data_IF_711954749262
#
_entry.id   IF_711954749262
#
_cell.length_a   1.000
_cell.length_b   1.000
_cell.length_c   1.000
_cell.angle_alpha   90.00
_cell.angle_beta   90.00
_cell.angle_gamma   90.00
#
_symmetry.space_group_name_H-M   'P 1'
#
loop_
_entity.id
_entity.type
_entity.pdbx_description
1 polymer ?
#
# COMPACT_ATOMS: atom_id res chain seq x y z
N UNK A 1 0.18 -14.58 8.57
CA UNK A 1 -0.62 -13.11 7.93
C UNK A 1 -1.48 -12.81 7.38
N UNK A 2 -2.69 -12.56 7.49
CA UNK A 2 -3.54 -12.41 6.15
C UNK A 2 -2.95 -11.62 5.25
N UNK A 3 -2.65 -10.27 5.68
CA UNK A 3 -2.73 -9.09 4.51
C UNK A 3 -1.05 -9.68 3.68
N UNK A 4 0.08 -10.00 3.84
CA UNK A 4 0.77 -10.37 3.31
C UNK A 4 0.34 -11.61 2.40
N UNK A 5 -0.05 -12.61 2.61
CA UNK A 5 -1.02 -13.44 1.63
C UNK A 5 -1.56 -12.76 0.95
N UNK A 6 -2.56 -12.04 0.91
CA UNK A 6 -3.18 -11.44 0.64
C UNK A 6 -3.34 -10.52 -1.01
N UNK A 7 -1.59 -9.95 -0.33
CA UNK A 7 -0.62 -8.66 -1.15
C UNK A 7 -0.09 -9.94 -2.20
N UNK A 8 0.87 -11.12 -1.52
CA UNK A 8 1.94 -11.73 -2.38
C UNK A 8 1.14 -12.57 -3.41
N UNK A 9 0.05 -13.67 -3.20
CA UNK A 9 -0.12 -14.97 -3.19
C UNK A 9 0.55 -15.95 -2.69
N UNK A 10 1.37 -17.00 -2.95
CA UNK A 10 2.24 -17.82 -2.85
C UNK A 10 3.56 -17.99 -2.93
N UNK A 11 4.00 -16.59 -3.94
CA UNK A 11 5.72 -16.92 -4.07
C UNK A 11 6.46 -15.96 -3.45
N UNK A 12 7.82 -15.55 -3.84
CA UNK A 12 8.24 -14.38 -3.33
C UNK A 12 8.43 -13.08 -3.25
N UNK A 13 7.49 -12.63 -4.56
CA UNK A 13 7.78 -11.33 -5.59
C UNK A 13 8.06 -10.39 -4.51
N UNK A 14 8.76 -9.19 -4.43
CA UNK A 14 8.82 -7.96 -3.53
C UNK A 14 7.37 -7.00 -3.62
N UNK A 15 6.31 -7.30 -4.38
CA UNK A 15 5.53 -6.14 -5.12
C UNK A 15 4.05 -6.79 -5.24
N UNK A 16 2.97 -6.76 -4.83
CA UNK A 16 1.79 -6.97 -5.64
C UNK A 16 1.52 -8.31 -7.02
N UNK A 17 2.17 -6.92 -7.62
CA UNK A 17 2.51 -7.23 -8.89
C UNK A 17 3.27 -8.03 -9.55
N UNK A 18 4.65 -7.92 -8.84
CA UNK A 18 5.60 -8.51 -9.37
C UNK A 18 7.02 -8.07 -8.60
N UNK A 19 8.31 -8.07 -9.21
CA UNK A 19 9.41 -7.95 -9.25
C UNK A 19 9.89 -6.54 -8.93
N UNK A 20 9.35 -5.28 -9.67
CA UNK A 20 9.52 -4.02 -9.94
C UNK A 20 8.80 -3.34 -9.74
N UNK A 21 9.14 -1.57 -9.78
CA UNK A 21 7.82 -0.92 -9.49
C UNK A 21 8.46 0.38 -9.92
N UNK A 22 7.74 1.17 -10.88
CA UNK A 22 7.33 1.98 -11.48
C UNK A 22 6.89 3.57 -11.39
N UNK A 23 7.02 4.56 -11.37
CA UNK A 23 5.65 5.62 -10.74
C UNK A 23 3.91 5.58 -11.01
N UNK A 24 4.28 4.68 -12.24
CA UNK A 24 2.53 4.06 -12.13
C UNK A 24 1.95 2.95 -12.11
N UNK A 25 2.52 3.10 -10.96
CA UNK A 25 2.01 1.39 -10.21
C UNK A 25 1.42 1.44 -8.80
N UNK A 26 1.86 2.59 -8.26
CA UNK A 26 1.23 2.93 -6.70
C UNK A 26 1.81 4.38 -6.78
N UNK A 27 1.15 5.14 -5.55
CA UNK A 27 1.45 5.90 -4.92
C UNK A 27 2.62 5.97 -3.30
N UNK A 28 3.25 6.43 -4.04
CA UNK A 28 4.88 6.46 -3.04
C UNK A 28 5.60 7.96 -3.32
N UNK A 29 6.42 8.44 -2.01
CA UNK A 29 7.28 9.27 -2.31
C UNK A 29 7.90 9.14 -3.99
N UNK A 30 7.51 10.49 -4.69
CA UNK A 30 8.39 10.87 -5.93
C UNK A 30 7.51 9.46 -6.99
N UNK A 31 6.35 9.00 -7.06
CA UNK A 31 5.40 8.26 -7.88
C UNK A 31 5.30 9.46 -8.92
N UNK A 32 5.05 10.64 -8.70
CA UNK A 32 4.74 12.07 -9.73
C UNK A 32 3.59 11.77 -10.23
N UNK A 33 2.37 11.10 -9.22
CA UNK A 33 1.04 11.30 -9.63
C UNK A 33 0.04 12.36 -9.58
N UNK A 34 -0.99 12.76 -10.57
CA UNK A 34 -1.29 14.14 -10.11
C UNK A 34 -1.61 14.53 -9.44
N UNK A 35 -1.34 13.76 -7.77
CA UNK A 35 -1.95 14.09 -6.63
C UNK A 35 -0.24 14.50 -5.76
N UNK A 36 0.77 14.16 -6.28
CA UNK A 36 1.61 14.66 -5.29
C UNK A 36 1.75 16.25 -6.12
N UNK A 37 1.31 16.43 -5.20
CA UNK A 37 0.65 18.32 -5.59
C UNK A 37 2.04 18.84 -5.44
N UNK A 38 3.74 19.08 -4.35
CA UNK A 38 4.20 18.89 -4.02
C UNK A 38 5.61 18.48 -3.95
N UNK A 39 6.46 18.80 -4.67
CA UNK A 39 7.80 17.93 -4.52
C UNK A 39 8.22 17.64 -3.49
N UNK A 40 8.68 16.71 -2.92
CA UNK A 40 9.47 16.05 -1.51
C UNK A 40 8.65 15.74 -0.30
N UNK A 41 7.22 15.17 -0.90
CA UNK A 41 6.30 14.33 -0.08
C UNK A 41 5.60 15.04 0.57
N UNK A 42 4.81 15.43 0.34
CA UNK A 42 3.73 16.35 0.38
C UNK A 42 2.17 15.95 -0.58
N UNK A 43 2.47 14.99 -1.03
CA UNK A 43 0.99 14.32 -2.15
C UNK A 43 -0.01 13.93 -1.02
N UNK A 44 -1.02 13.84 -2.10
CA UNK A 44 -2.33 13.91 -1.16
C UNK A 44 -2.81 12.33 -1.78
N UNK A 45 -3.03 11.53 -0.98
CA UNK A 45 -3.71 9.82 -1.06
C UNK A 45 -4.28 10.24 -2.90
N UNK A 46 -4.04 8.80 -3.24
CA UNK A 46 -4.64 8.66 -4.90
C UNK A 46 -6.25 8.08 -4.37
N UNK A 47 -7.43 8.35 -4.95
CA UNK A 47 -8.24 7.82 -4.99
C UNK A 47 -8.47 5.66 -4.83
N UNK A 48 -9.01 4.99 -4.59
CA UNK A 48 -8.85 3.66 -4.43
C UNK A 48 -9.09 3.43 -5.37
N UNK A 49 -8.06 2.42 -6.15
CA UNK A 49 -8.52 1.95 -7.39
C UNK A 49 -8.25 2.58 -8.88
N UNK A 50 -7.12 3.64 -8.34
CA UNK A 50 -6.44 4.65 -9.42
C UNK A 50 -5.46 4.70 -9.91
N UNK A 51 -5.01 3.22 -9.71
CA UNK A 51 -3.77 2.57 -10.54
C UNK A 51 -4.35 1.15 -10.96
N UNK A 52 -5.25 1.50 -12.31
CA UNK A 52 -5.87 0.45 -12.79
C UNK A 52 -6.19 0.56 -14.49
N UNK A 53 -4.72 0.62 -14.87
CA UNK A 53 -4.37 1.02 -16.09
C UNK A 53 -5.39 1.94 -17.43
N UNK A 54 -5.56 2.50 -16.67
CA UNK A 54 -6.08 3.75 -17.41
C UNK A 54 -5.68 4.91 -17.39
N UNK A 55 -5.77 6.04 -18.38
CA UNK A 55 -4.73 7.36 -18.17
C UNK A 55 -6.27 8.54 -17.71
N UNK A 56 -5.33 9.12 -17.00
CA UNK A 56 -5.57 10.25 -16.36
C UNK A 56 -5.09 11.61 -16.62
N UNK A 57 -6.06 12.53 -17.21
CA UNK A 57 -5.34 13.69 -17.51
C UNK A 57 -3.71 13.46 -18.40
N UNK A 58 -3.42 12.64 -19.10
CA UNK A 58 -1.93 12.28 -19.54
C UNK A 58 -1.17 11.58 -18.97
N UNK A 59 -1.58 11.23 -17.72
CA UNK A 59 -0.88 10.63 -16.96
C UNK A 59 -1.65 8.86 -16.73
N UNK A 60 -0.74 7.84 -17.46
CA UNK A 60 -1.38 6.38 -17.47
C UNK A 60 -0.58 5.60 -16.15
N UNK A 61 -1.79 4.75 -15.64
CA UNK A 61 -1.73 4.06 -14.86
C UNK A 61 -1.11 2.31 -15.55
N UNK A 62 -0.99 1.71 -14.71
CA UNK A 62 -0.88 -0.07 -14.89
C UNK A 62 -1.60 -0.76 -14.23
N UNK A 63 -2.83 -1.22 -14.49
CA UNK A 63 -3.26 -2.22 -14.11
C UNK A 63 -2.57 -3.36 -13.70
N UNK A 64 -2.00 -4.05 -12.45
CA UNK A 64 -1.96 -5.03 -11.62
C UNK A 64 -2.33 -4.80 -9.88
N UNK A 65 -3.06 -5.28 -9.82
CA UNK A 65 -3.65 -5.80 -8.53
C UNK A 65 -2.85 -7.08 -8.44
N UNK A 66 -2.86 -7.29 -7.02
CA UNK A 66 -2.12 -8.82 -6.50
C UNK A 66 -2.75 -9.84 -6.79
N UNK A 67 -2.30 -11.13 -7.29
CA UNK A 67 -2.39 -12.35 -7.01
C UNK A 67 -4.23 -12.62 -6.89
N UNK A 68 -4.26 -12.28 -5.97
CA UNK A 68 -6.16 -12.15 -5.72
C UNK A 68 -7.09 -11.19 -5.85
N UNK A 69 -6.62 -10.32 -6.97
CA UNK A 69 -7.36 -8.98 -7.39
C UNK A 69 -7.25 -8.25 -6.72
N UNK A 70 -6.25 -7.95 -5.49
CA UNK A 70 -6.79 -6.31 -4.53
C UNK A 70 -5.89 -5.32 -4.84
N UNK A 71 -6.10 -4.15 -5.10
CA UNK A 71 -5.61 -3.09 -5.54
C UNK A 71 -5.09 -2.07 -3.79
N UNK A 72 -4.49 -1.64 -3.95
CA UNK A 72 -3.35 -0.43 -3.10
C UNK A 72 -2.76 -1.19 -1.94
N UNK A 73 -2.29 -2.59 -2.73
CA UNK A 73 -2.02 -3.08 -1.39
C UNK A 73 -0.20 -2.73 -1.08
N UNK A 74 0.13 -2.18 -1.97
CA UNK A 74 1.25 -1.18 -2.03
C UNK A 74 1.19 0.37 -2.27
N UNK A 75 1.53 1.49 -1.44
CA UNK A 75 1.80 2.76 -1.56
C UNK A 75 0.52 3.53 -0.58
N UNK A 76 0.25 4.47 -1.44
CA UNK A 76 -1.10 4.88 -0.90
C UNK A 76 -1.38 5.69 0.97
N UNK A 77 -1.47 4.34 1.62
CA UNK A 77 -1.90 4.74 3.44
C UNK A 77 -1.06 3.22 3.65
N UNK A 78 -0.63 3.34 4.74
CA UNK A 78 -0.41 2.17 5.14
C UNK A 78 -1.62 1.59 6.48
N UNK A 79 -1.87 0.16 6.26
CA UNK A 79 -2.95 -0.28 6.79
C UNK A 79 -2.55 -1.25 7.90
N UNK A 80 -3.72 -0.82 9.01
CA UNK A 80 -3.79 -1.47 9.75
C UNK A 80 -3.77 -2.86 10.01
N UNK A 81 -3.21 -3.71 11.06
CA UNK A 81 -3.68 -5.49 10.85
C UNK A 81 -3.79 -5.49 12.52
N UNK A 82 -4.80 -6.56 13.14
CA UNK A 82 -5.13 -6.95 13.92
C UNK A 82 -3.78 -7.59 14.83
N UNK A 83 -2.86 -7.75 14.42
CA UNK A 83 -1.28 -8.47 15.19
C UNK A 83 -0.97 -7.22 15.78
N UNK A 84 -0.50 -8.02 17.22
CA UNK A 84 -0.12 -6.93 17.97
C UNK A 84 1.56 -7.46 18.14
N UNK A 85 2.38 -6.05 18.08
CA UNK A 85 3.54 -6.03 18.49
C UNK A 85 3.75 -6.28 19.77
N UNK A 86 4.21 -7.35 20.39
CA UNK A 86 4.32 -8.02 21.28
C UNK A 86 5.25 -7.44 22.91
N UNK A 87 5.98 -6.33 22.24
CA UNK A 87 6.39 -5.25 23.54
C UNK A 87 6.41 -4.45 23.49
N UNK A 88 5.29 -3.41 23.34
CA UNK A 88 4.85 -2.33 22.77
C UNK A 88 3.74 -2.10 22.79
N UNK A 89 2.30 -2.88 22.89
CA UNK A 89 0.95 -2.80 23.40
C UNK A 89 0.94 -1.93 21.67
N UNK A 90 1.77 -2.37 20.74
CA UNK A 90 1.87 -1.22 19.30
C UNK A 90 0.58 -2.23 18.41
N UNK A 91 0.14 -1.83 17.33
CA UNK A 91 -0.48 -2.58 16.08
C UNK A 91 0.44 -2.68 15.16
N UNK A 92 0.35 -3.80 14.01
CA UNK A 92 0.90 -3.33 13.21
C UNK A 92 0.51 -2.92 11.77
N UNK A 93 1.12 -2.32 11.10
CA UNK A 93 0.85 -1.46 9.81
C UNK A 93 1.90 -2.58 8.84
N UNK A 94 1.05 -2.50 7.25
CA UNK A 94 1.55 -2.70 6.27
C UNK A 94 1.77 -2.26 4.91
N UNK A 95 1.91 -2.17 3.90
CA UNK A 95 1.71 -1.41 2.15
C UNK A 95 2.64 -0.68 2.45
N UNK A 96 3.57 0.06 2.58
CA UNK A 96 4.05 1.42 2.97
C UNK A 96 2.93 2.65 2.70
N UNK A 97 3.15 3.82 2.49
CA UNK A 97 2.55 5.06 2.10
C UNK A 97 2.95 5.88 1.27
N UNK A 98 2.15 7.30 0.67
CA UNK A 98 2.80 8.25 -0.01
C UNK A 98 3.79 8.80 0.45
N UNK A 99 4.14 8.74 1.59
CA UNK A 99 5.63 9.03 1.76
C UNK A 99 6.47 8.38 2.04
N UNK A 100 6.14 7.08 1.54
CA UNK A 100 7.34 6.14 1.42
C UNK A 100 8.06 6.00 0.14
N UNK A 101 9.45 5.63 0.40
CA UNK A 101 10.25 5.67 -1.25
C UNK A 101 9.87 4.13 -1.35
N UNK A 102 9.94 3.76 -2.57
CA UNK A 102 9.82 2.21 -3.14
C UNK A 102 10.42 0.60 -2.64
N UNK A 103 11.42 1.39 -1.79
CA UNK A 103 11.93 -0.15 -0.94
C UNK A 103 10.75 -0.36 0.13
N UNK A 104 10.67 0.39 0.81
CA UNK A 104 9.62 0.65 2.07
C UNK A 104 7.58 0.21 1.51
N UNK A 105 7.40 -0.41 0.01
CA UNK A 105 6.26 -0.72 -0.37
C UNK A 105 6.31 -1.70 -0.55
N UNK A 106 7.50 -2.36 -0.38
CA UNK A 106 7.52 -4.36 -0.42
C UNK A 106 6.67 -4.94 0.09
N UNK A 107 6.04 -5.69 0.03
CA UNK A 107 5.15 -6.81 0.75
C UNK A 107 5.38 -7.09 2.23
N UNK A 108 6.63 -7.33 2.62
CA UNK A 108 7.21 -8.14 3.89
C UNK A 108 7.10 -6.28 4.46
N UNK A 109 7.28 -5.29 4.27
CA UNK A 109 7.77 -3.96 5.17
C UNK A 109 6.37 -4.25 6.11
N UNK A 110 7.28 -3.82 7.40
CA UNK A 110 6.42 -3.50 8.62
C UNK A 110 6.70 -2.21 8.69
N UNK A 111 5.44 -1.80 9.33
CA UNK A 111 5.38 -0.55 10.49
C UNK A 111 5.01 -0.65 11.68
N UNK A 112 4.81 0.08 13.06
CA UNK A 112 4.02 -0.18 13.80
C UNK A 112 4.05 1.35 15.05
N UNK A 113 2.84 1.21 15.21
CA UNK A 113 2.74 1.86 16.03
C UNK A 113 1.48 2.05 17.04
N UNK A 114 1.82 2.84 18.26
CA UNK A 114 0.01 3.07 19.37
C UNK A 114 -1.10 3.08 18.67
N UNK A 115 -2.40 2.29 19.42
CA UNK A 115 -3.19 1.97 18.59
C UNK A 115 -3.94 3.16 18.83
N UNK A 116 -3.68 4.41 19.41
CA UNK A 116 -4.24 5.42 19.25
C UNK A 116 -3.96 6.68 17.76
N UNK A 117 -2.87 6.15 17.53
CA UNK A 117 -2.17 7.03 16.47
C UNK A 117 -3.16 7.18 15.29
N UNK A 118 -3.29 8.09 14.39
CA UNK A 118 -3.70 8.85 13.30
C UNK A 118 -3.27 9.78 12.44
N UNK A 119 -3.01 9.56 11.22
CA UNK A 119 -2.39 9.98 10.66
C UNK A 119 -2.86 9.89 8.94
N UNK A 120 -3.06 10.96 8.32
CA UNK A 120 -3.24 11.55 6.69
C UNK A 120 -2.89 10.20 5.85
N UNK A 121 -1.71 9.57 6.23
CA UNK A 121 -0.91 8.59 5.81
C UNK A 121 -1.62 7.08 6.21
N UNK A 122 -2.37 6.59 7.06
CA UNK A 122 -2.64 5.62 7.67
C UNK A 122 -4.00 5.57 7.38
N UNK A 123 -4.24 4.52 7.25
CA UNK A 123 -5.83 3.53 7.20
C UNK A 123 -5.75 2.38 7.32
N UNK A 124 -6.87 1.65 7.00
CA UNK A 124 -7.05 -0.01 6.84
C UNK A 124 -7.84 -0.54 5.95
N UNK A 125 -8.05 -1.63 5.50
CA UNK A 125 -9.15 -2.33 4.83
C UNK A 125 -9.49 -3.41 5.88
N UNK A 126 -11.05 -3.97 5.91
CA UNK A 126 -11.60 -4.82 6.24
C UNK A 126 -11.05 -6.41 6.05
N UNK A 127 -11.42 -7.22 6.60
CA UNK A 127 -11.39 -8.43 6.43
C UNK A 127 -12.51 -8.83 7.03
N UNK A 128 -12.64 -10.54 6.81
CA UNK A 128 -13.82 -11.08 7.15
C UNK A 128 -13.52 -12.63 6.93
N UNK A 129 -13.89 -13.82 8.49
CA UNK A 129 -13.93 -14.86 7.63
C UNK A 129 -14.68 -15.35 6.63
N UNK A 130 -14.13 -16.70 5.96
CA UNK A 130 -15.02 -17.05 5.01
C UNK A 130 -16.13 -17.72 5.52
N UNK A 131 -17.12 -17.59 4.42
CA UNK A 131 -18.43 -18.57 4.97
C UNK A 131 -18.34 -19.80 4.26
N UNK A 132 -18.74 -20.43 5.01
CA UNK A 132 -18.63 -21.95 4.33
C UNK A 132 -20.30 -22.31 3.32
#
# INVERSE_FOLDING_TARGET
MEWEKAARGTDGRPFPWGDEIEPENANFYSSQDPFEKIVGGMGDTTPVGFYNGKTYDGYETIDWPSPFGLYDMAGNVWQWTGDVYEYQHDRYMRGGSKMEYEYNLRVWTRNNTTPVYHSPNVGFRCVREAQD
#
